data_IF_843414334959
#
_entry.id   IF_843414334959
#
_cell.length_a   1.000
_cell.length_b   1.000
_cell.length_c   1.000
_cell.angle_alpha   90.00
_cell.angle_beta   90.00
_cell.angle_gamma   90.00
#
_symmetry.space_group_name_H-M   'P 1'
#
loop_
_entity.id
_entity.type
_entity.pdbx_description
1 polymer ?
#
# COMPACT_ATOMS: atom_id res chain seq x y z
N UNK A 1 -27.43 -57.70 50.51
CA UNK A 1 -27.35 -56.27 51.15
C UNK A 1 -26.57 -55.59 50.21
N UNK A 2 -26.96 -54.81 49.38
CA UNK A 2 -26.21 -53.37 48.26
C UNK A 2 -25.46 -52.38 49.42
N UNK A 3 -24.50 -51.80 48.72
CA UNK A 3 -24.03 -50.20 48.91
C UNK A 3 -23.14 -50.27 47.83
N UNK A 4 -23.71 -49.69 46.44
CA UNK A 4 -23.45 -49.65 45.29
C UNK A 4 -22.86 -47.48 46.13
N UNK A 5 -21.31 -47.08 45.83
CA UNK A 5 -21.60 -46.02 46.31
C UNK A 5 -21.34 -45.38 44.95
N UNK A 6 -21.67 -44.84 43.80
CA UNK A 6 -21.43 -43.86 42.85
C UNK A 6 -21.04 -42.08 43.19
N UNK A 7 -20.17 -42.10 42.30
CA UNK A 7 -20.35 -40.69 41.92
C UNK A 7 -18.93 -39.22 42.18
N UNK A 8 -18.18 -38.84 41.93
CA UNK A 8 -18.11 -37.67 41.21
C UNK A 8 -16.82 -36.60 41.52
N UNK A 9 -16.61 -36.61 40.42
CA UNK A 9 -15.90 -35.12 40.73
C UNK A 9 -14.61 -35.20 39.61
N UNK A 10 -14.60 -34.90 37.61
CA UNK A 10 -14.68 -33.76 37.31
C UNK A 10 -13.60 -32.65 37.88
N UNK A 11 -12.10 -32.08 37.20
CA UNK A 11 -12.46 -32.19 36.17
C UNK A 11 -11.23 -32.04 35.12
N UNK A 12 -10.24 -32.45 34.74
CA UNK A 12 -9.11 -32.20 33.61
C UNK A 12 -9.11 -33.24 32.67
N UNK A 13 -10.68 -33.26 31.81
CA UNK A 13 -10.11 -33.50 30.83
C UNK A 13 -9.17 -32.27 29.84
N UNK A 14 -8.22 -33.12 30.08
CA UNK A 14 -6.81 -32.46 29.19
C UNK A 14 -6.86 -32.37 27.46
N UNK A 15 -7.46 -30.85 27.48
CA UNK A 15 -8.65 -30.48 26.10
C UNK A 15 -7.15 -31.48 25.01
N UNK A 16 -8.20 -31.82 23.93
CA UNK A 16 -7.15 -32.87 23.24
C UNK A 16 -5.79 -31.72 22.81
N UNK A 17 -5.01 -32.79 22.44
CA UNK A 17 -4.11 -31.59 21.29
C UNK A 17 -4.91 -31.48 19.95
N UNK A 18 -5.62 -31.96 19.81
CA UNK A 18 -5.87 -31.81 18.34
C UNK A 18 -6.91 -30.57 18.78
N UNK A 19 -7.72 -30.30 19.51
CA UNK A 19 -8.89 -29.29 19.50
C UNK A 19 -7.73 -27.85 19.80
N UNK A 20 -6.65 -28.25 20.53
CA UNK A 20 -5.78 -26.80 20.82
C UNK A 20 -5.10 -26.65 19.03
N UNK A 21 -4.99 -27.67 18.64
CA UNK A 21 -4.19 -27.64 17.07
C UNK A 21 -5.34 -26.76 16.14
N UNK A 22 -6.29 -26.87 16.48
CA UNK A 22 -7.52 -26.45 15.43
C UNK A 22 -7.57 -25.24 16.15
N UNK A 23 -7.87 -24.81 17.18
CA UNK A 23 -8.34 -23.41 17.45
C UNK A 23 -6.70 -22.33 17.65
N UNK A 24 -5.67 -23.35 17.04
CA UNK A 24 -4.62 -22.36 16.94
C UNK A 24 -4.51 -22.33 15.03
N UNK A 25 -4.93 -22.95 14.46
CA UNK A 25 -5.03 -22.52 12.87
C UNK A 25 -6.31 -21.66 12.78
N UNK A 26 -7.43 -21.94 13.61
CA UNK A 26 -8.03 -20.77 13.24
C UNK A 26 -7.89 -19.23 13.71
N UNK A 27 -7.53 -19.14 15.04
CA UNK A 27 -6.48 -18.06 15.41
C UNK A 27 -5.88 -17.03 14.22
N UNK A 28 -5.07 -17.92 13.69
CA UNK A 28 -4.05 -17.91 12.55
C UNK A 28 -4.32 -17.55 11.07
N UNK A 29 -5.67 -18.32 11.01
CA UNK A 29 -6.24 -17.99 9.56
C UNK A 29 -7.33 -16.33 10.11
N UNK A 30 -8.04 -16.47 11.14
CA UNK A 30 -8.48 -15.29 11.68
C UNK A 30 -7.71 -13.77 11.48
N UNK A 31 -6.22 -14.27 11.94
CA UNK A 31 -5.49 -13.33 11.73
C UNK A 31 -4.98 -12.87 10.20
N UNK A 32 -5.12 -13.69 9.98
CA UNK A 32 -4.69 -13.95 8.16
C UNK A 32 -5.87 -12.95 7.30
N UNK A 33 -7.30 -13.72 7.86
CA UNK A 33 -8.38 -12.79 6.87
C UNK A 33 -8.65 -11.47 7.88
N UNK A 34 -8.44 -11.26 8.72
CA UNK A 34 -8.41 -9.99 9.73
C UNK A 34 -7.18 -8.83 8.74
N UNK A 35 -5.96 -9.26 8.66
CA UNK A 35 -5.27 -8.53 7.60
C UNK A 35 -5.43 -8.33 6.54
N UNK A 36 -5.87 -9.40 5.53
CA UNK A 36 -6.67 -9.35 4.52
C UNK A 36 -7.90 -8.14 4.65
N UNK A 37 -8.65 -8.47 5.60
CA UNK A 37 -10.05 -7.20 5.21
C UNK A 37 -9.20 -5.80 5.49
N UNK A 38 -8.08 -5.73 6.63
CA UNK A 38 -7.87 -4.20 6.91
C UNK A 38 -7.03 -3.53 5.27
N UNK A 39 -6.59 -5.04 4.77
CA UNK A 39 -5.76 -4.55 3.74
C UNK A 39 -6.84 -3.99 2.57
N UNK A 40 -7.68 -4.61 2.17
CA UNK A 40 -9.22 -4.41 1.74
C UNK A 40 -9.97 -3.15 2.09
N UNK A 41 -9.65 -2.26 3.00
CA UNK A 41 -10.18 -1.01 3.57
C UNK A 41 -8.91 -0.18 3.25
N UNK A 42 -7.93 -0.21 2.70
CA UNK A 42 -7.09 0.89 2.75
C UNK A 42 -6.83 0.73 1.16
N UNK A 43 -8.48 1.71 0.53
CA UNK A 43 -8.19 1.86 -0.73
C UNK A 43 -7.61 3.44 -0.86
N UNK A 44 -6.86 3.93 -0.48
CA UNK A 44 -6.27 5.26 -0.73
C UNK A 44 -5.54 5.77 -2.01
N UNK A 45 -5.46 5.49 -2.44
CA UNK A 45 -5.11 5.41 -3.99
C UNK A 45 -5.72 5.89 -5.37
N UNK A 46 -7.07 5.71 -4.86
CA UNK A 46 -7.92 5.62 -6.78
C UNK A 46 -8.01 7.16 -7.16
N UNK A 47 -8.24 7.84 -5.96
CA UNK A 47 -8.48 9.88 -6.06
C UNK A 47 -7.17 10.41 -6.48
N UNK A 48 -6.11 10.16 -5.71
CA UNK A 48 -5.06 10.63 -6.29
C UNK A 48 -4.55 10.48 -7.70
N UNK A 49 -4.99 9.25 -8.23
CA UNK A 49 -4.60 8.69 -9.77
C UNK A 49 -5.25 9.40 -10.28
N UNK A 50 -6.79 9.59 -10.40
CA UNK A 50 -7.34 10.54 -11.33
C UNK A 50 -6.53 12.13 -11.09
N UNK A 51 -6.29 12.11 -10.04
CA UNK A 51 -5.42 13.66 -10.23
C UNK A 51 -4.12 13.48 -11.09
N UNK A 52 -3.46 12.58 -10.57
CA UNK A 52 -2.29 12.22 -11.70
C UNK A 52 -2.69 12.58 -13.39
N UNK A 53 -3.82 11.56 -13.48
CA UNK A 53 -4.05 11.45 -15.04
C UNK A 53 -5.34 12.78 -15.30
N UNK A 54 -5.40 13.38 -14.80
CA UNK A 54 -5.92 15.12 -14.81
C UNK A 54 -4.78 15.72 -15.05
N UNK A 55 -3.51 15.93 -14.35
CA UNK A 55 -2.19 16.44 -14.97
C UNK A 55 -1.98 16.04 -16.22
N UNK A 56 -2.21 14.96 -16.12
CA UNK A 56 -1.84 14.24 -17.96
C UNK A 56 -3.18 14.97 -19.05
N UNK A 57 -3.92 15.34 -18.55
CA UNK A 57 -5.03 15.91 -19.69
C UNK A 57 -4.89 16.79 -19.82
N UNK A 58 -4.81 18.03 -19.00
CA UNK A 58 -4.06 19.50 -19.07
C UNK A 58 -3.43 19.65 -20.31
N UNK A 59 -1.56 18.71 -19.31
CA UNK A 59 -1.29 18.85 -20.40
C UNK A 59 -0.87 18.81 -21.92
N UNK A 60 -2.07 17.87 -22.49
CA UNK A 60 -2.20 17.30 -23.49
C UNK A 60 -3.32 18.52 -24.37
N UNK A 61 -4.51 19.14 -23.44
CA UNK A 61 -4.99 20.30 -23.76
C UNK A 61 -4.05 21.39 -24.08
N UNK A 62 -2.80 21.67 -23.00
CA UNK A 62 -2.34 22.56 -23.48
C UNK A 62 -1.16 22.56 -24.58
N UNK A 63 -0.94 21.43 -24.75
CA UNK A 63 -0.17 21.01 -26.57
C UNK A 63 -1.14 21.28 -27.54
N UNK A 64 -2.65 20.69 -27.36
CA UNK A 64 -3.00 21.16 -28.44
C UNK A 64 -3.06 22.96 -28.55
N UNK A 65 -3.49 23.56 -27.63
CA UNK A 65 -3.68 25.28 -27.64
C UNK A 65 -2.56 25.48 -28.13
N UNK A 66 -1.25 25.10 -27.92
CA UNK A 66 -0.25 25.40 -28.32
C UNK A 66 0.11 25.14 -29.96
N UNK A 67 -0.41 24.38 -30.33
CA UNK A 67 -0.50 23.90 -32.26
C UNK A 67 -1.96 24.94 -32.33
N UNK A 68 -3.00 25.11 -31.76
CA UNK A 68 -4.04 26.48 -32.27
C UNK A 68 -3.30 27.58 -31.66
N UNK A 69 -2.41 27.99 -31.34
CA UNK A 69 -2.03 29.61 -31.06
C UNK A 69 -0.85 29.50 -32.22
N UNK A 70 -0.27 28.27 -33.02
CA UNK A 70 0.67 28.45 -33.84
C UNK A 70 -0.81 29.00 -34.57
N UNK A 71 -0.88 27.93 -34.89
CA UNK A 71 -2.34 28.07 -36.52
C UNK A 71 -2.41 29.39 -36.85
N UNK A 72 -3.61 29.82 -35.59
CA UNK A 72 -3.86 31.48 -35.59
C UNK A 72 -3.22 32.05 -35.73
N UNK A 73 -1.58 32.34 -35.19
CA UNK A 73 -1.13 33.35 -35.04
C UNK A 73 -0.16 33.71 -36.46
N UNK A 74 0.29 32.26 -37.15
CA UNK A 74 0.60 32.29 -38.65
C UNK A 74 -0.66 32.64 -39.30
N UNK A 75 -1.69 32.12 -39.28
CA UNK A 75 -3.03 32.82 -40.10
C UNK A 75 -3.16 34.71 -40.03
N UNK A 76 -3.01 35.43 -38.73
CA UNK A 76 -3.55 36.47 -38.62
C UNK A 76 -2.41 37.48 -39.27
N UNK A 77 -0.78 37.04 -38.36
CA UNK A 77 0.39 37.71 -38.62
C UNK A 77 1.51 36.93 -39.10
N UNK A 78 1.32 36.18 -40.18
CA UNK A 78 2.84 35.48 -41.11
C UNK A 78 3.65 35.13 -40.09
N UNK A 79 5.09 35.71 -41.16
CA UNK A 79 6.35 35.83 -40.62
C UNK A 79 6.39 36.73 -39.41
N UNK A 80 5.36 38.06 -39.20
CA UNK A 80 5.64 39.27 -37.94
C UNK A 80 4.95 38.30 -36.41
N UNK A 81 4.40 36.81 -36.44
CA UNK A 81 4.39 35.96 -35.42
C UNK A 81 5.57 35.16 -35.01
N UNK A 82 6.67 35.40 -35.08
CA UNK A 82 7.71 34.36 -35.05
C UNK A 82 8.35 34.57 -33.69
N UNK A 83 8.86 35.94 -33.23
CA UNK A 83 8.81 36.16 -32.05
C UNK A 83 8.13 35.91 -30.96
N UNK A 84 6.72 36.46 -30.95
CA UNK A 84 5.66 36.25 -30.34
C UNK A 84 5.84 34.79 -29.93
N UNK A 85 5.16 33.76 -30.88
CA UNK A 85 5.30 32.32 -31.11
C UNK A 85 6.26 31.67 -30.40
N UNK A 86 7.49 31.85 -30.79
CA UNK A 86 8.64 31.26 -29.94
C UNK A 86 8.72 31.80 -28.42
N UNK A 87 8.59 33.49 -28.15
CA UNK A 87 8.41 33.61 -26.73
C UNK A 87 7.14 32.85 -25.73
N UNK A 88 5.92 33.18 -26.16
CA UNK A 88 4.39 32.49 -25.76
C UNK A 88 4.75 31.06 -25.94
N UNK A 89 5.00 30.60 -26.68
CA UNK A 89 5.15 28.74 -27.49
C UNK A 89 5.93 27.66 -26.59
N UNK A 90 7.26 28.88 -26.45
CA UNK A 90 8.22 27.94 -25.67
C UNK A 90 7.76 28.02 -24.27
N UNK A 91 7.48 28.92 -23.59
CA UNK A 91 6.76 28.65 -22.21
C UNK A 91 5.60 27.58 -21.91
N UNK A 92 4.51 28.14 -23.00
CA UNK A 92 3.34 26.53 -22.54
C UNK A 92 4.16 25.32 -23.48
N UNK A 93 4.93 24.89 -24.16
CA UNK A 93 5.78 24.20 -24.41
C UNK A 93 6.61 23.13 -23.16
N UNK A 94 6.91 23.96 -22.21
CA UNK A 94 7.70 23.91 -20.98
C UNK A 94 6.88 23.78 -19.95
N UNK A 95 6.01 24.66 -20.00
CA UNK A 95 4.53 23.99 -19.00
C UNK A 95 3.91 22.23 -19.15
N UNK A 96 4.00 22.34 -20.02
CA UNK A 96 3.12 21.53 -20.74
C UNK A 96 3.86 20.22 -20.50
N UNK A 97 5.14 20.03 -20.62
CA UNK A 97 6.45 18.87 -20.57
C UNK A 97 6.37 18.97 -18.98
N UNK A 98 6.46 19.96 -18.33
CA UNK A 98 6.76 19.55 -16.97
C UNK A 98 5.33 19.19 -16.25
N UNK A 99 4.03 19.28 -16.69
CA UNK A 99 2.71 19.30 -16.25
C UNK A 99 2.38 17.43 -16.71
N UNK A 100 3.11 16.85 -17.93
CA UNK A 100 3.31 15.73 -18.44
C UNK A 100 4.13 14.48 -17.47
N UNK A 101 5.47 14.90 -17.34
CA UNK A 101 6.54 14.62 -16.48
C UNK A 101 5.94 14.33 -14.79
N UNK A 102 5.23 15.76 -14.64
CA UNK A 102 4.57 15.65 -12.60
C UNK A 102 3.86 14.52 -12.96
N UNK A 103 3.10 14.61 -13.88
CA UNK A 103 2.01 13.60 -13.98
C UNK A 103 2.41 12.04 -14.28
N UNK A 104 3.89 11.61 -14.92
CA UNK A 104 4.06 10.51 -14.54
C UNK A 104 4.93 10.27 -13.53
N UNK A 105 5.54 11.36 -12.80
CA UNK A 105 5.97 11.01 -11.47
C UNK A 105 5.52 10.76 -9.93
N UNK A 106 3.81 11.18 -10.27
CA UNK A 106 2.64 11.09 -9.52
C UNK A 106 2.32 9.95 -9.53
N UNK A 107 2.30 9.02 -10.91
CA UNK A 107 1.86 7.79 -10.67
C UNK A 107 2.77 6.90 -10.04
N UNK A 108 3.87 7.05 -10.61
CA UNK A 108 5.25 6.73 -10.22
C UNK A 108 5.19 6.40 -8.71
N UNK A 109 5.21 7.60 -7.85
CA UNK A 109 5.38 7.45 -6.45
C UNK A 109 3.95 7.09 -6.08
N UNK A 110 2.53 6.84 -6.44
CA UNK A 110 1.92 5.71 -5.37
C UNK A 110 2.69 4.59 -5.99
N UNK A 111 2.82 4.25 -6.77
CA UNK A 111 3.31 2.94 -6.94
C UNK A 111 4.59 2.60 -6.13
N UNK A 112 5.42 3.68 -5.55
CA UNK A 112 5.89 3.25 -4.48
C UNK A 112 5.59 2.98 -2.83
N UNK A 113 4.36 3.88 -2.72
CA UNK A 113 3.52 4.31 -1.96
C UNK A 113 3.18 2.84 -1.18
N UNK A 114 3.08 1.71 -2.11
CA UNK A 114 2.45 0.53 -2.21
C UNK A 114 3.34 -0.68 -1.31
N UNK A 115 4.17 -0.39 -2.36
CA UNK A 115 5.67 -1.29 -1.96
C UNK A 115 6.33 -0.80 -0.40
N UNK A 116 6.54 0.59 -0.33
CA UNK A 116 6.89 1.05 1.38
C UNK A 116 5.69 0.23 2.39
N UNK A 117 4.72 -0.01 1.82
CA UNK A 117 3.72 -0.47 3.07
C UNK A 117 4.06 -1.59 3.55
N UNK A 118 4.27 -2.40 2.17
CA UNK A 118 4.66 -4.07 1.68
C UNK A 118 5.69 -4.50 2.43
N UNK A 119 6.70 -3.30 2.20
CA UNK A 119 8.04 -3.38 3.35
C UNK A 119 8.03 -3.59 4.73
N UNK A 120 6.91 -2.53 5.00
CA UNK A 120 6.44 -1.70 5.94
C UNK A 120 6.01 -3.32 7.52
N UNK A 121 5.23 -4.09 6.32
CA UNK A 121 4.46 -5.31 6.99
C UNK A 121 5.46 -6.37 7.17
N UNK A 122 6.37 -6.74 6.12
CA UNK A 122 7.16 -7.70 6.45
C UNK A 122 8.36 -6.94 7.45
N UNK A 123 8.73 -6.22 7.58
CA UNK A 123 9.77 -5.72 8.50
C UNK A 123 9.13 -5.76 9.89
N UNK A 124 7.94 -5.57 10.09
CA UNK A 124 7.34 -5.59 11.55
C UNK A 124 7.10 -7.36 11.62
N UNK A 125 6.62 -8.02 10.42
CA UNK A 125 6.49 -9.23 10.93
C UNK A 125 8.19 -10.14 11.02
N UNK A 126 8.95 -9.70 10.72
CA UNK A 126 10.48 -10.04 10.71
C UNK A 126 11.10 -9.63 12.15
N UNK A 127 10.44 -8.29 13.00
CA UNK A 127 10.92 -7.95 14.05
C UNK A 127 10.22 -8.53 15.17
N UNK A 128 8.77 -8.76 14.97
CA UNK A 128 7.99 -9.43 15.93
C UNK A 128 8.68 -11.00 16.02
N UNK A 129 9.11 -11.65 15.11
CA UNK A 129 9.30 -13.48 14.81
C UNK A 129 10.84 -13.33 16.09
N UNK A 130 11.83 -12.07 15.92
CA UNK A 130 12.76 -12.63 16.52
C UNK A 130 12.93 -11.99 17.52
N UNK A 131 11.75 -11.27 18.24
CA UNK A 131 11.56 -11.25 19.40
C UNK A 131 11.17 -12.31 20.39
N UNK A 132 10.00 -12.67 19.36
CA UNK A 132 9.28 -14.10 20.49
C UNK A 132 10.70 -15.34 20.53
N UNK A 133 11.36 -15.25 19.73
CA UNK A 133 12.33 -16.14 19.41
C UNK A 133 13.29 -15.88 20.51
N UNK A 134 14.04 -14.64 20.86
CA UNK A 134 14.95 -14.27 22.22
C UNK A 134 14.13 -14.69 23.28
N UNK A 135 12.69 -14.07 23.61
CA UNK A 135 11.94 -14.36 24.90
C UNK A 135 12.14 -16.18 24.75
N UNK A 136 11.47 -17.06 24.03
CA UNK A 136 11.52 -18.92 24.00
C UNK A 136 13.02 -19.13 24.34
N UNK A 137 14.09 -18.60 24.40
CA UNK A 137 15.63 -18.89 24.68
C UNK A 137 15.91 -18.74 26.18
N UNK A 138 14.89 -17.55 26.46
CA UNK A 138 15.46 -17.09 27.83
C UNK A 138 14.16 -18.06 29.10
N UNK A 139 13.84 -18.57 28.45
CA UNK A 139 12.42 -19.79 28.97
C UNK A 139 13.02 -21.16 29.34
N UNK A 140 14.38 -21.26 28.02
CA UNK A 140 14.59 -22.94 28.41
C UNK A 140 16.16 -22.57 28.76
N UNK A 141 16.60 -21.60 29.57
CA UNK A 141 18.46 -21.74 29.87
C UNK A 141 17.80 -22.79 31.45
N UNK A 142 18.84 -23.60 30.88
CA UNK A 142 18.89 -24.61 32.73
C UNK A 142 18.92 -23.92 33.94
N UNK A 143 17.83 -23.73 34.78
CA UNK A 143 18.69 -23.93 36.35
C UNK A 143 19.00 -24.09 36.98
N UNK A 144 20.47 -23.96 36.49
CA UNK A 144 21.74 -24.30 37.84
C UNK A 144 21.22 -24.50 39.11
N UNK A 145 21.23 -25.41 39.77
CA UNK A 145 20.68 -25.45 41.09
C UNK A 145 21.73 -25.23 41.94
N UNK A 146 21.64 -24.10 42.69
CA UNK A 146 23.05 -24.16 43.61
C UNK A 146 23.39 -25.09 44.52
#
# INVERSE_FOLDING_TARGET
>A
METTHERRGSGEHAAAPVDRQRAERQRDAAAEAAMHVRAADMEPYVGLRYVAKLFRIIALILLMLLIAEVAIGFYQQGMQALPTLLAVGSRLLVLAGLLWGGGDIAILLIDIGHDVRATRILTGRQAAHHITQHHAAEDEAPVTPQ
#
